data_IF_467779975083
#
_entry.id   IF_467779975083
#
_cell.length_a   1.000
_cell.length_b   1.000
_cell.length_c   1.000
_cell.angle_alpha   90.00
_cell.angle_beta   90.00
_cell.angle_gamma   90.00
#
_symmetry.space_group_name_H-M   'P 1'
#
loop_
_entity.id
_entity.type
_entity.pdbx_description
1 polymer ?
#
# COMPACT_ATOMS: atom_id res chain seq x y z
N UNK A 1 25.93 -3.23 -30.61
CA UNK A 1 25.52 -3.81 -31.65
C UNK A 1 24.75 -5.32 -30.58
N UNK A 2 25.74 -6.04 -29.90
CA UNK A 2 25.33 -7.22 -29.60
C UNK A 2 23.60 -6.80 -28.51
N UNK A 3 23.98 -6.00 -28.11
CA UNK A 3 22.64 -5.38 -26.72
C UNK A 3 21.07 -5.23 -27.38
N UNK A 4 21.14 -4.25 -28.71
CA UNK A 4 20.17 -4.20 -29.41
C UNK A 4 19.32 -5.37 -29.88
N UNK A 5 20.08 -6.52 -29.93
CA UNK A 5 19.50 -8.05 -30.15
C UNK A 5 18.52 -8.27 -29.36
N UNK A 6 18.67 -7.99 -27.86
CA UNK A 6 17.81 -8.11 -26.76
C UNK A 6 16.79 -7.27 -26.30
N UNK A 7 16.71 -6.11 -26.71
CA UNK A 7 15.75 -5.14 -26.40
C UNK A 7 14.65 -5.06 -27.59
N UNK A 8 14.70 -5.95 -28.68
CA UNK A 8 13.57 -5.92 -30.36
C UNK A 8 12.45 -7.23 -29.43
N UNK A 9 13.11 -7.95 -29.31
CA UNK A 9 11.94 -9.15 -28.45
C UNK A 9 11.71 -8.32 -27.35
N UNK A 10 11.92 -7.85 -26.10
CA UNK A 10 11.39 -7.41 -25.11
C UNK A 10 10.37 -6.23 -25.86
N UNK A 11 10.79 -5.35 -26.45
CA UNK A 11 10.07 -4.23 -26.90
C UNK A 11 8.36 -5.06 -27.93
N UNK A 12 8.96 -5.99 -28.93
CA UNK A 12 8.01 -6.62 -29.14
C UNK A 12 7.01 -6.96 -28.55
N UNK A 13 7.49 -7.69 -27.45
CA UNK A 13 6.47 -8.58 -26.34
C UNK A 13 5.86 -7.55 -25.56
N UNK A 14 6.36 -6.37 -25.16
CA UNK A 14 5.50 -5.98 -24.58
C UNK A 14 4.84 -5.28 -25.64
N UNK A 15 4.63 -4.97 -26.53
CA UNK A 15 3.96 -3.84 -27.49
C UNK A 15 2.62 -5.11 -28.02
N UNK A 16 3.00 -6.32 -28.40
CA UNK A 16 2.31 -8.06 -28.23
C UNK A 16 0.63 -7.72 -26.99
N UNK A 17 1.68 -7.62 -25.58
CA UNK A 17 0.62 -7.50 -24.58
C UNK A 17 0.39 -6.61 -24.13
N UNK A 18 0.50 -5.37 -25.19
CA UNK A 18 -0.13 -3.90 -25.17
C UNK A 18 -1.58 -4.39 -25.26
N UNK A 19 -1.86 -4.84 -26.22
CA UNK A 19 -3.37 -5.02 -26.74
C UNK A 19 -4.24 -6.13 -26.28
N UNK A 20 -3.64 -6.67 -25.30
CA UNK A 20 -4.48 -7.54 -24.11
C UNK A 20 -5.58 -6.78 -23.69
N UNK A 21 -6.41 -7.20 -23.56
CA UNK A 21 -7.73 -6.73 -22.68
C UNK A 21 -8.16 -6.61 -21.39
N UNK A 22 -7.06 -7.88 -20.84
CA UNK A 22 -6.94 -7.92 -19.23
C UNK A 22 -5.53 -7.46 -19.23
N UNK A 23 -5.23 -6.81 -17.53
CA UNK A 23 -3.66 -6.16 -17.48
C UNK A 23 -3.40 -6.49 -16.36
N UNK A 24 -1.96 -7.38 -16.33
CA UNK A 24 -1.34 -7.78 -15.53
C UNK A 24 -0.20 -7.74 -14.60
N UNK A 25 0.08 -6.80 -13.79
CA UNK A 25 1.67 -6.21 -13.47
C UNK A 25 2.73 -7.98 -14.18
N UNK A 26 2.16 -9.13 -13.64
CA UNK A 26 2.43 -10.50 -13.82
C UNK A 26 3.03 -10.60 -15.42
N UNK A 27 2.44 -10.44 -16.78
CA UNK A 27 2.59 -10.12 -17.88
C UNK A 27 3.99 -9.81 -18.39
N UNK A 28 4.18 -8.75 -17.41
CA UNK A 28 5.75 -7.98 -18.09
C UNK A 28 6.54 -7.48 -17.07
N UNK A 29 6.86 -8.46 -15.89
CA UNK A 29 7.38 -8.30 -15.56
C UNK A 29 9.01 -9.31 -15.55
N UNK A 30 8.83 -9.92 -16.16
CA UNK A 30 9.81 -10.74 -17.03
C UNK A 30 11.01 -9.70 -17.94
N UNK A 31 10.38 -8.96 -18.38
CA UNK A 31 11.33 -8.02 -19.08
C UNK A 31 12.01 -6.90 -18.34
N UNK A 32 11.29 -6.50 -17.54
CA UNK A 32 12.41 -5.31 -16.47
C UNK A 32 13.59 -6.32 -16.09
N UNK A 33 14.55 -7.48 -15.75
CA UNK A 33 15.72 -7.95 -15.90
C UNK A 33 16.64 -7.26 -17.47
N UNK A 34 16.28 -7.50 -18.45
CA UNK A 34 16.71 -7.15 -19.23
C UNK A 34 17.15 -5.88 -19.96
N UNK A 35 15.65 -4.97 -19.30
CA UNK A 35 15.50 -3.57 -19.94
C UNK A 35 16.92 -2.66 -18.43
N UNK A 36 17.09 -3.48 -17.34
CA UNK A 36 17.49 -2.84 -16.50
C UNK A 36 18.97 -3.16 -16.99
N UNK A 37 19.28 -4.22 -17.41
CA UNK A 37 20.58 -4.73 -17.90
C UNK A 37 21.25 -3.83 -18.99
N UNK A 38 20.02 -3.44 -19.73
CA UNK A 38 20.41 -2.00 -20.65
C UNK A 38 20.79 -1.04 -20.60
N UNK A 39 19.87 -0.45 -19.37
CA UNK A 39 19.99 0.87 -18.69
C UNK A 39 21.64 1.12 -18.21
N UNK A 40 22.23 -0.04 -17.05
CA UNK A 40 23.34 -0.51 -16.94
C UNK A 40 24.45 -0.48 -17.85
N UNK A 41 24.63 -1.11 -18.90
CA UNK A 41 25.37 -0.78 -20.09
C UNK A 41 25.44 0.34 -20.66
N UNK A 42 24.29 0.77 -20.89
CA UNK A 42 24.10 2.19 -21.20
C UNK A 42 25.14 3.30 -20.40
N UNK A 43 24.82 3.20 -19.31
CA UNK A 43 25.42 3.84 -18.15
C UNK A 43 26.84 3.81 -18.12
N UNK A 44 27.27 2.70 -18.38
CA UNK A 44 28.46 2.28 -18.23
C UNK A 44 29.35 2.75 -19.61
N UNK A 45 28.82 2.53 -20.63
CA UNK A 45 29.22 2.97 -21.60
C UNK A 45 29.61 4.85 -21.61
N UNK A 46 28.45 5.57 -21.12
CA UNK A 46 28.60 6.69 -21.18
C UNK A 46 29.67 7.23 -19.88
N UNK A 47 29.92 6.79 -18.74
CA UNK A 47 30.43 6.76 -18.02
C UNK A 47 32.25 7.07 -18.26
N UNK A 48 32.61 5.89 -19.71
CA UNK A 48 33.65 5.81 -20.13
C UNK A 48 34.30 6.50 -20.83
N UNK A 49 33.53 7.85 -21.59
CA UNK A 49 33.39 8.72 -21.98
C UNK A 49 34.11 10.25 -21.86
N UNK A 50 34.97 10.88 -21.84
CA UNK A 50 35.67 11.53 -21.33
C UNK A 50 35.42 12.62 -21.96
N UNK A 51 34.29 13.26 -22.68
CA UNK A 51 34.38 14.61 -23.52
C UNK A 51 33.28 15.22 -22.25
N UNK A 52 33.10 16.56 -22.39
CA UNK A 52 32.24 17.12 -21.69
C UNK A 52 30.75 16.75 -21.53
N UNK A 53 30.30 16.72 -22.47
CA UNK A 53 28.94 16.65 -23.28
C UNK A 53 28.69 15.31 -22.19
N UNK A 54 29.20 14.37 -22.23
CA UNK A 54 29.09 12.82 -21.54
C UNK A 54 29.03 12.79 -20.25
N UNK A 55 30.01 13.70 -19.57
CA UNK A 55 29.99 14.41 -17.95
C UNK A 55 28.65 15.06 -17.73
N UNK A 56 28.12 15.96 -18.72
CA UNK A 56 26.88 16.24 -18.34
C UNK A 56 25.72 15.82 -18.15
N UNK A 57 25.97 14.63 -19.50
CA UNK A 57 24.66 13.82 -19.56
C UNK A 57 24.82 12.35 -18.37
N UNK A 58 26.21 11.95 -17.96
CA UNK A 58 26.53 11.10 -16.84
C UNK A 58 25.74 11.81 -15.68
N UNK A 59 25.80 12.92 -15.16
CA UNK A 59 24.95 13.43 -14.22
C UNK A 59 23.59 13.58 -14.33
N UNK A 60 23.09 13.95 -15.39
CA UNK A 60 21.85 13.72 -15.33
C UNK A 60 21.39 12.66 -15.28
N UNK A 61 21.94 11.90 -16.15
CA UNK A 61 21.38 10.18 -15.56
C UNK A 61 21.40 10.06 -14.28
N UNK A 62 22.58 10.05 -13.32
CA UNK A 62 22.24 9.72 -12.03
C UNK A 62 21.47 10.84 -10.86
N UNK A 63 20.61 12.17 -12.00
CA UNK A 63 19.73 12.97 -11.18
C UNK A 63 18.63 12.15 -11.57
N UNK A 64 18.40 11.71 -12.54
CA UNK A 64 16.79 10.73 -13.57
C UNK A 64 17.19 9.60 -12.29
N UNK A 65 18.27 9.00 -11.87
CA UNK A 65 18.33 7.73 -10.52
C UNK A 65 17.84 8.00 -9.77
N UNK A 66 18.65 9.02 -8.80
CA UNK A 66 18.02 9.95 -7.94
C UNK A 66 16.51 10.56 -7.86
N UNK A 67 16.07 10.95 -8.77
CA UNK A 67 14.71 11.04 -8.80
C UNK A 67 13.81 10.09 -8.53
N UNK A 68 14.19 8.91 -9.92
CA UNK A 68 13.33 7.81 -9.37
C UNK A 68 13.26 6.79 -8.51
N UNK A 69 14.17 6.73 -7.71
CA UNK A 69 14.51 6.31 -6.29
C UNK A 69 13.37 7.36 -4.95
N UNK A 70 13.37 8.28 -5.04
CA UNK A 70 12.41 9.31 -4.70
C UNK A 70 10.88 8.78 -4.78
N UNK A 71 11.01 9.18 -5.94
CA UNK A 71 9.52 9.10 -6.09
C UNK A 71 9.02 7.42 -6.59
N UNK A 72 9.88 6.49 -6.34
CA UNK A 72 9.57 4.84 -5.71
C UNK A 72 9.33 4.77 -4.38
N UNK A 73 10.04 5.43 -3.68
CA UNK A 73 10.08 5.60 -2.39
C UNK A 73 8.55 6.22 -1.98
N UNK A 74 7.91 7.24 -2.05
CA UNK A 74 6.96 7.65 -2.27
C UNK A 74 5.78 7.21 -2.83
N UNK A 75 5.44 6.26 -3.68
CA UNK A 75 4.81 5.36 -4.01
C UNK A 75 4.87 4.23 -3.24
N UNK A 76 5.76 3.86 -2.94
CA UNK A 76 5.90 2.45 -1.92
C UNK A 76 4.95 3.33 -0.27
N UNK A 77 4.90 4.08 0.17
CA UNK A 77 4.89 4.94 1.54
C UNK A 77 2.98 4.60 1.06
N UNK A 78 3.02 5.36 -0.81
CA UNK A 78 1.36 5.87 -0.42
C UNK A 78 0.07 4.48 -0.89
N UNK A 79 1.31 3.60 -1.47
CA UNK A 79 0.76 2.39 -1.97
C UNK A 79 0.86 1.32 -0.44
N UNK A 80 1.31 1.45 0.53
CA UNK A 80 0.80 0.81 1.95
C UNK A 80 -0.34 0.96 2.87
N UNK A 81 -1.40 2.07 2.04
CA UNK A 81 -2.59 2.48 2.37
C UNK A 81 -3.71 1.71 1.16
N UNK A 82 -3.35 0.79 0.68
CA UNK A 82 -3.93 0.21 0.00
C UNK A 82 -5.00 -1.41 0.50
N UNK A 83 -4.05 -1.74 1.59
CA UNK A 83 -3.81 -2.61 2.43
C UNK A 83 -4.93 -2.80 3.83
N UNK A 84 -6.19 -2.04 3.54
CA UNK A 84 -6.93 -1.99 4.99
C UNK A 84 -7.75 -3.29 5.08
N UNK A 85 -7.58 -4.48 4.13
CA UNK A 85 -8.25 -5.86 4.78
C UNK A 85 -6.93 -6.61 6.11
N UNK A 86 -5.60 -6.12 5.30
CA UNK A 86 -4.67 -6.58 6.15
C UNK A 86 -4.97 -5.82 7.71
N UNK A 87 -4.66 -4.46 7.54
CA UNK A 87 -4.98 -4.06 8.73
C UNK A 87 -6.55 -4.19 9.47
N UNK A 88 -7.19 -4.40 8.51
CA UNK A 88 -8.64 -4.51 9.66
C UNK A 88 -8.66 -6.35 10.41
N UNK A 89 -7.70 -6.94 9.82
CA UNK A 89 -7.72 -8.43 10.66
C UNK A 89 -6.97 -8.42 11.74
N UNK A 90 -5.64 -7.51 11.78
CA UNK A 90 -4.81 -7.30 13.19
C UNK A 90 -5.83 -6.41 13.55
N UNK A 91 -6.83 -5.31 13.76
CA UNK A 91 -7.18 -4.73 14.63
C UNK A 91 -8.53 -5.37 15.27
N UNK A 92 -9.10 -6.22 14.32
CA UNK A 92 -9.97 -7.21 14.77
C UNK A 92 -9.56 -8.03 16.07
N UNK A 93 -8.00 -8.81 15.85
CA UNK A 93 -7.38 -8.97 16.81
C UNK A 93 -7.16 -8.35 18.50
N UNK A 94 -6.39 -7.43 17.88
CA UNK A 94 -6.43 -6.02 19.03
C UNK A 94 -7.65 -6.38 20.03
N UNK A 95 -8.66 -6.05 19.34
CA UNK A 95 -10.09 -5.59 19.38
C UNK A 95 -10.37 -6.68 20.45
N UNK A 96 -10.46 -7.80 19.83
CA UNK A 96 -11.71 -8.95 20.45
C UNK A 96 -10.83 -10.13 20.83
N UNK A 97 -9.45 -10.33 21.04
CA UNK A 97 -8.66 -11.37 21.14
C UNK A 97 -8.70 -11.26 23.42
N UNK A 98 -8.64 -10.26 23.63
CA UNK A 98 -8.87 -10.12 25.09
C UNK A 98 -10.05 -10.52 25.77
N UNK A 99 -11.16 -10.71 24.88
CA UNK A 99 -12.89 -11.01 25.04
C UNK A 99 -12.90 -12.16 24.69
N UNK A 100 -13.08 -12.97 23.57
CA UNK A 100 -13.30 -13.86 22.96
C UNK A 100 -12.20 -14.85 23.22
N UNK A 101 -12.65 -16.38 23.85
CA UNK A 101 -11.65 -16.97 23.23
C UNK A 101 -12.28 -18.02 22.28
N UNK A 102 -12.90 -18.02 21.30
CA UNK A 102 -13.34 -18.53 20.34
C UNK A 102 -13.77 -17.24 19.32
N UNK A 103 -13.80 -17.31 17.96
CA UNK A 103 -14.75 -16.51 16.84
C UNK A 103 -14.65 -17.40 15.92
N UNK A 104 -15.54 -16.86 15.02
CA UNK A 104 -15.97 -17.42 13.93
C UNK A 104 -15.86 -15.87 12.50
N UNK A 105 -14.78 -15.89 11.55
CA UNK A 105 -14.61 -14.51 11.04
C UNK A 105 -15.28 -15.00 9.60
N UNK A 106 -16.21 -13.92 9.20
CA UNK A 106 -16.20 -13.79 7.75
C UNK A 106 -15.03 -12.76 7.38
N UNK A 107 -14.32 -13.14 5.68
CA UNK A 107 -13.19 -12.31 5.25
C UNK A 107 -14.70 -12.23 4.05
N UNK A 108 -14.68 -10.77 3.23
CA UNK A 108 -15.41 -10.63 2.12
C UNK A 108 -14.00 -10.12 0.91
N UNK A 109 -14.45 -10.65 -0.17
CA UNK A 109 -13.78 -10.53 -1.32
C UNK A 109 -12.78 -9.36 -1.12
N UNK A 110 -13.21 -8.50 -1.13
CA UNK A 110 -12.43 -6.83 -0.93
C UNK A 110 -11.57 -6.77 0.17
N UNK A 111 -12.19 -7.67 1.31
CA UNK A 111 -10.46 -7.60 2.57
C UNK A 111 -9.89 -8.25 2.08
N UNK A 112 -9.76 -9.68 1.44
CA UNK A 112 -9.07 -10.66 1.38
C UNK A 112 -8.15 -9.87 -0.03
N UNK A 113 -8.72 -9.00 -0.70
CA UNK A 113 -8.33 -8.63 -1.85
C UNK A 113 -6.92 -7.47 -1.35
N UNK A 114 -7.36 -6.76 -0.48
CA UNK A 114 -7.03 -5.67 0.51
C UNK A 114 -6.30 -6.44 1.80
N UNK A 115 -5.37 -7.53 1.84
CA UNK A 115 -4.34 -7.97 2.56
C UNK A 115 -5.21 -9.17 3.92
N UNK A 116 -6.11 -9.28 4.04
CA UNK A 116 -6.43 -10.67 4.80
C UNK A 116 -5.88 -11.41 4.09
N UNK A 117 -4.97 -11.81 4.99
CA UNK A 117 -4.51 -12.93 4.17
C UNK A 117 -4.37 -14.25 5.27
N UNK A 118 -4.17 -15.42 5.33
CA UNK A 118 -3.95 -16.32 6.26
C UNK A 118 -2.68 -16.55 6.93
N UNK A 119 -1.44 -15.80 6.54
CA UNK A 119 -0.77 -15.88 7.52
C UNK A 119 -0.75 -14.40 8.38
N UNK A 120 -2.14 -13.66 8.62
CA UNK A 120 -2.72 -13.32 9.90
C UNK A 120 -3.45 -13.63 10.27
N UNK A 121 -3.55 -15.06 10.19
CA UNK A 121 -4.89 -15.79 11.10
C UNK A 121 -4.05 -16.14 12.55
N UNK A 122 -4.50 -16.21 13.40
CA UNK A 122 -4.16 -16.69 14.89
C UNK A 122 -4.56 -17.73 15.25
N UNK A 123 -3.80 -18.85 15.87
CA UNK A 123 -3.93 -20.29 15.59
C UNK A 123 -5.20 -21.27 15.10
N UNK A 124 -4.82 -21.82 13.61
CA UNK A 124 -5.68 -22.14 12.66
C UNK A 124 -5.64 -23.91 13.36
N UNK A 125 -4.99 -24.23 14.82
CA UNK A 125 -5.24 -25.82 15.38
C UNK A 125 -6.72 -25.47 15.85
N UNK A 126 -7.89 -26.42 16.22
CA UNK A 126 -8.65 -26.48 17.02
C UNK A 126 -8.50 -27.00 18.23
N UNK A 127 -7.45 -27.34 18.66
CA UNK A 127 -7.16 -27.57 20.04
C UNK A 127 -6.93 -26.63 21.16
N UNK A 128 -6.01 -25.45 20.60
CA UNK A 128 -5.38 -24.16 20.67
C UNK A 128 -5.69 -22.85 21.03
N UNK A 129 -6.34 -22.84 20.10
CA UNK A 129 -7.03 -21.35 19.39
C UNK A 129 -8.57 -21.66 19.28
N UNK A 130 -9.93 -21.69 19.08
CA UNK A 130 -11.05 -21.99 18.18
C UNK A 130 -11.18 -20.82 17.45
N UNK A 131 -10.41 -19.73 16.68
CA UNK A 131 -10.69 -18.79 15.97
C UNK A 131 -10.96 -19.14 14.42
N UNK A 132 -11.37 -19.37 13.58
CA UNK A 132 -11.94 -19.76 12.56
C UNK A 132 -12.09 -18.87 11.28
N UNK A 133 -11.44 -19.08 10.11
CA UNK A 133 -11.65 -17.60 9.11
C UNK A 133 -12.27 -18.20 7.71
N UNK A 134 -13.12 -17.91 7.20
CA UNK A 134 -14.24 -18.06 6.17
C UNK A 134 -13.94 -17.40 4.88
N UNK A 135 -13.76 -17.44 4.16
CA UNK A 135 -13.93 -16.79 2.87
C UNK A 135 -14.62 -17.47 1.99
N UNK A 136 -16.17 -17.81 2.62
CA UNK A 136 -16.83 -18.16 1.61
C UNK A 136 -17.96 -16.97 0.86
N UNK A 137 -17.87 -17.00 -0.68
CA UNK A 137 -18.45 -16.51 -1.09
C UNK A 137 -19.40 -16.45 -2.00
N UNK A 138 -19.69 -17.96 -1.73
CA UNK A 138 -21.45 -18.29 -2.00
C UNK A 138 -22.37 -17.81 -1.52
N UNK A 139 -22.37 -17.11 -0.61
CA UNK A 139 -23.15 -16.56 0.31
C UNK A 139 -24.65 -15.03 -0.43
N UNK A 140 -25.55 -15.50 -0.27
CA UNK A 140 -26.36 -14.78 -1.03
C UNK A 140 -27.45 -13.81 -0.42
N UNK A 141 -28.01 -13.97 1.16
CA UNK A 141 -28.42 -13.47 2.01
C UNK A 141 -28.40 -13.30 2.98
N UNK A 142 -28.71 -12.08 3.74
CA UNK A 142 -27.87 -11.37 4.83
C UNK A 142 -28.06 -12.61 6.07
N UNK A 143 -28.80 -13.49 6.25
CA UNK A 143 -29.26 -15.01 6.88
C UNK A 143 -27.98 -15.87 7.03
N UNK A 144 -27.46 -15.77 5.61
CA UNK A 144 -26.25 -16.88 5.64
C UNK A 144 -25.08 -16.10 6.51
N UNK A 145 -24.92 -15.26 6.98
CA UNK A 145 -24.30 -14.80 8.03
C UNK A 145 -24.20 -14.80 9.56
N UNK A 146 -25.72 -15.43 10.01
CA UNK A 146 -25.77 -15.41 11.25
C UNK A 146 -24.43 -16.74 11.71
N UNK A 147 -23.82 -17.67 11.64
CA UNK A 147 -23.27 -18.50 11.96
C UNK A 147 -21.66 -17.83 12.45
N UNK A 148 -21.67 -16.79 11.57
CA UNK A 148 -20.46 -16.00 11.78
C UNK A 148 -20.49 -15.25 13.61
N UNK A 149 -19.14 -15.10 14.10
CA UNK A 149 -19.38 -14.24 15.61
C UNK A 149 -19.23 -12.50 14.62
N UNK A 150 -17.91 -12.13 13.72
CA UNK A 150 -17.48 -11.24 13.31
C UNK A 150 -17.59 -11.44 11.67
N UNK A 151 -17.13 -9.96 11.29
CA UNK A 151 -16.96 -9.82 9.56
C UNK A 151 -16.66 -9.08 9.52
N UNK A 152 -15.26 -8.79 8.22
CA UNK A 152 -14.61 -7.50 7.82
C UNK A 152 -15.35 -7.57 6.29
N UNK A 153 -15.51 -6.51 6.20
CA UNK A 153 -16.47 -6.21 5.07
C UNK A 153 -16.53 -4.69 4.42
N UNK A 154 -16.79 -4.57 3.33
CA UNK A 154 -16.97 -3.41 2.42
C UNK A 154 -18.15 -2.70 2.32
N UNK A 155 -19.03 -3.77 2.45
CA UNK A 155 -20.66 -3.40 2.77
C UNK A 155 -21.22 -3.54 4.00
N UNK A 156 -21.14 -2.41 4.96
CA UNK A 156 -21.54 -2.81 6.37
C UNK A 156 -23.00 -2.81 6.32
N UNK A 157 -23.76 -1.71 5.73
CA UNK A 157 -25.38 -1.58 5.12
C UNK A 157 -25.90 -2.88 5.23
N UNK A 158 -24.86 -3.66 4.52
CA UNK A 158 -26.31 -5.19 4.48
C UNK A 158 -26.32 -5.70 5.83
N UNK A 159 -25.73 -5.73 6.79
CA UNK A 159 -25.31 -6.62 7.50
C UNK A 159 -25.76 -5.61 9.07
N UNK A 160 -26.14 -4.26 8.67
CA UNK A 160 -26.94 -3.29 9.96
C UNK A 160 -28.20 -3.87 11.24
N UNK A 161 -28.55 -5.00 10.54
CA UNK A 161 -29.96 -5.36 11.39
C UNK A 161 -29.23 -6.88 12.11
N UNK A 162 -28.45 -7.28 11.98
CA UNK A 162 -27.64 -8.19 12.80
C UNK A 162 -26.38 -8.10 13.33
N UNK A 163 -25.19 -6.85 13.16
CA UNK A 163 -23.94 -6.73 13.24
C UNK A 163 -24.03 -5.72 13.33
N UNK A 164 -23.51 -5.24 14.50
CA UNK A 164 -22.66 -3.34 14.86
C UNK A 164 -21.35 -3.50 14.11
N UNK A 165 -21.26 -2.44 14.00
CA UNK A 165 -20.07 -1.65 13.45
C UNK A 165 -19.29 -1.29 14.83
N UNK A 166 -17.78 -2.22 14.78
CA UNK A 166 -16.58 -1.46 15.88
C UNK A 166 -15.90 -1.01 15.81
N UNK A 167 -15.05 -0.66 14.22
CA UNK A 167 -14.48 -0.01 13.75
C UNK A 167 -14.40 0.32 11.91
N UNK A 168 -14.11 1.03 11.83
CA UNK A 168 -14.15 1.75 10.31
C UNK A 168 -12.22 1.60 9.98
N UNK A 169 -11.98 0.46 9.06
CA UNK A 169 -10.77 1.06 8.34
C UNK A 169 -9.87 1.85 7.36
N UNK A 170 -9.58 2.73 7.27
CA UNK A 170 -9.13 3.60 6.55
C UNK A 170 -8.37 3.43 5.26
N UNK A 171 -8.67 2.97 3.98
CA UNK A 171 -7.67 2.66 2.87
C UNK A 171 -7.36 3.81 1.85
N UNK A 172 -6.50 3.79 1.39
CA UNK A 172 -6.35 4.98 0.15
C UNK A 172 -7.79 4.86 -0.92
N UNK A 173 -8.05 6.17 -1.05
CA UNK A 173 -9.47 6.90 -1.98
C UNK A 173 -8.52 7.42 -3.76
N UNK A 174 -7.51 8.14 -2.91
CA UNK A 174 -7.11 9.58 -4.24
C UNK A 174 -5.94 10.06 -3.62
N UNK A 175 -5.91 10.87 -4.27
CA UNK A 175 -5.35 11.83 -4.30
C UNK A 175 -5.57 13.46 -4.45
N UNK A 176 -5.59 14.59 -3.32
CA UNK A 176 -6.32 15.56 -3.25
C UNK A 176 -5.65 16.63 -3.26
N UNK A 177 -5.84 17.46 -3.60
CA UNK A 177 -5.05 18.77 -4.01
C UNK A 177 -5.27 19.92 -3.15
N UNK A 178 -3.70 20.56 -2.22
CA UNK A 178 -4.26 21.46 -1.41
C UNK A 178 -3.47 22.79 -2.29
N UNK A 179 -4.56 23.86 -1.41
CA UNK A 179 -4.57 25.19 -1.97
C UNK A 179 -3.25 25.36 -1.53
N UNK A 180 -2.40 26.39 -2.50
CA UNK A 180 -0.83 26.63 -2.15
C UNK A 180 -1.18 27.70 -0.86
N UNK A 181 -2.54 28.76 -1.00
CA UNK A 181 -2.25 29.63 0.47
C UNK A 181 -2.34 28.58 1.39
N UNK A 182 -3.16 27.53 1.82
CA UNK A 182 -3.11 26.73 3.29
C UNK A 182 -1.68 26.23 3.25
N UNK A 183 -1.20 25.42 2.11
CA UNK A 183 0.59 25.17 2.05
C UNK A 183 1.54 26.26 2.51
N UNK A 184 1.00 27.61 2.17
CA UNK A 184 1.92 28.46 2.78
C UNK A 184 2.13 28.98 4.25
N UNK A 185 0.91 28.72 4.56
CA UNK A 185 0.91 28.80 6.11
C UNK A 185 1.23 27.55 6.46
N UNK A 186 0.73 26.58 6.21
CA UNK A 186 0.94 25.21 6.89
C UNK A 186 2.87 24.64 7.21
N UNK A 187 3.09 25.11 5.92
CA UNK A 187 4.79 24.48 5.36
C UNK A 187 5.90 25.18 7.01
N UNK A 188 5.76 26.65 6.58
CA UNK A 188 6.67 27.36 7.65
C UNK A 188 6.56 26.43 9.37
N UNK A 189 5.63 26.89 9.76
CA UNK A 189 5.21 25.92 11.31
C UNK A 189 5.86 24.45 11.37
N UNK A 190 5.46 23.85 10.33
CA UNK A 190 6.16 22.40 9.85
C UNK A 190 7.32 22.39 10.41
N UNK A 191 7.89 22.66 9.53
CA UNK A 191 9.54 23.31 9.00
C UNK A 191 9.87 23.26 10.47
N UNK A 192 9.39 24.41 11.11
CA UNK A 192 9.92 25.07 12.35
C UNK A 192 10.01 24.08 13.59
N UNK A 193 8.30 23.39 13.73
CA UNK A 193 8.44 22.45 14.38
C UNK A 193 9.42 21.16 14.30
N UNK A 194 9.63 20.24 13.13
CA UNK A 194 10.64 19.47 12.85
C UNK A 194 12.22 19.92 13.46
N UNK A 195 12.43 21.00 13.07
CA UNK A 195 13.70 21.66 13.17
C UNK A 195 14.11 21.81 14.95
N UNK A 196 12.79 22.02 15.66
CA UNK A 196 12.46 22.37 17.23
C UNK A 196 12.79 20.47 17.49
N UNK A 197 12.27 19.48 17.05
CA UNK A 197 12.59 18.11 17.39
C UNK A 197 13.68 17.73 17.49
N UNK A 198 14.44 17.84 15.94
CA UNK A 198 15.54 17.73 15.84
C UNK A 198 16.74 18.14 16.95
N UNK A 199 16.66 19.76 17.09
CA UNK A 199 17.55 20.12 18.03
C UNK A 199 16.87 19.56 19.65
N UNK A 200 16.13 18.83 20.04
CA UNK A 200 15.80 18.24 20.80
C UNK A 200 16.16 16.82 20.98
N UNK A 201 16.02 15.88 19.77
CA UNK A 201 16.25 14.68 19.85
C UNK A 201 17.59 13.64 19.24
N UNK A 202 18.08 14.78 18.41
CA UNK A 202 19.42 14.85 17.55
C UNK A 202 19.20 13.43 16.45
N UNK A 203 19.93 13.68 15.27
CA UNK A 203 19.87 12.77 13.89
C UNK A 203 19.40 11.56 13.87
N UNK A 204 18.79 10.90 14.92
CA UNK A 204 18.23 10.03 14.80
C UNK A 204 16.98 9.77 14.19
N UNK A 205 16.00 11.34 14.54
CA UNK A 205 14.47 11.41 14.32
C UNK A 205 14.46 11.82 12.73
N UNK A 206 15.34 11.76 11.53
CA UNK A 206 15.62 12.29 10.38
C UNK A 206 14.87 11.14 9.79
N UNK A 207 15.29 9.94 10.38
CA UNK A 207 15.54 8.87 9.32
C UNK A 207 13.52 7.94 9.69
N UNK A 208 12.83 8.81 10.75
CA UNK A 208 11.29 7.96 11.26
C UNK A 208 10.62 8.82 10.57
N UNK A 209 9.92 7.23 9.53
CA UNK A 209 8.91 7.54 8.62
C UNK A 209 7.67 8.65 9.30
N UNK A 210 7.53 9.22 10.29
CA UNK A 210 6.68 9.90 11.09
C UNK A 210 6.80 11.02 10.46
N UNK A 211 8.34 11.58 11.03
CA UNK A 211 8.54 13.04 10.48
C UNK A 211 8.35 13.01 9.00
N UNK A 212 9.31 12.04 7.84
CA UNK A 212 8.28 12.35 6.38
C UNK A 212 7.76 12.59 6.18
N UNK A 213 6.11 11.59 6.80
CA UNK A 213 4.86 11.86 6.63
C UNK A 213 4.47 13.57 7.26
N UNK A 214 4.95 13.84 7.92
CA UNK A 214 4.68 14.91 8.75
C UNK A 214 4.85 16.28 8.10
N UNK A 215 6.10 16.16 7.58
CA UNK A 215 6.74 17.31 6.15
C UNK A 215 5.85 17.37 5.28
N UNK A 216 5.53 16.28 4.66
CA UNK A 216 4.45 15.61 3.62
C UNK A 216 2.78 16.30 3.65
N UNK A 217 2.71 15.84 4.52
CA UNK A 217 1.23 16.58 4.69
C UNK A 217 1.22 18.08 5.28
N UNK A 218 2.34 18.29 6.19
CA UNK A 218 2.12 19.82 5.68
C UNK A 218 3.13 20.88 5.14
N UNK A 219 3.78 20.05 4.17
CA UNK A 219 4.39 21.35 2.89
C UNK A 219 4.05 20.89 1.63
N UNK A 220 3.15 19.52 1.31
CA UNK A 220 2.66 18.87 -0.11
C UNK A 220 1.76 19.57 -0.67
N UNK A 221 1.53 20.37 -2.00
CA UNK A 221 0.19 20.61 -2.27
C UNK A 221 -0.31 19.51 -2.76
N UNK A 222 0.07 18.38 -2.66
CA UNK A 222 -0.40 16.97 -3.13
C UNK A 222 -0.65 16.16 -1.67
N UNK A 223 -1.96 15.80 -1.42
CA UNK A 223 -2.19 15.25 0.30
C UNK A 223 -2.77 13.71 -0.38
N UNK A 224 -2.51 12.28 0.16
CA UNK A 224 -3.39 11.26 0.25
C UNK A 224 -5.11 11.64 1.04
N UNK A 225 -5.66 11.28 0.18
CA UNK A 225 -7.14 10.81 0.74
C UNK A 225 -7.64 9.76 1.25
N UNK A 226 -7.84 9.54 2.33
CA UNK A 226 -8.48 7.99 2.91
C UNK A 226 -9.49 8.07 3.04
N UNK A 227 -9.91 7.12 2.61
CA UNK A 227 -11.71 6.90 3.24
C UNK A 227 -12.25 5.64 3.41
N UNK A 228 -12.70 5.34 4.61
CA UNK A 228 -13.31 4.03 5.35
C UNK A 228 -13.66 2.55 3.88
N UNK A 229 -13.03 1.59 4.08
CA UNK A 229 -12.64 0.55 2.59
C UNK A 229 -13.09 -0.66 3.61
N UNK A 230 -12.95 -0.60 4.54
CA UNK A 230 -13.15 -2.67 5.10
C UNK A 230 -13.54 -1.81 6.39
N UNK A 231 -14.60 -2.76 7.24
CA UNK A 231 -15.76 -2.48 8.56
C UNK A 231 -15.06 -3.87 9.42
N UNK A 232 -15.20 -3.35 10.73
CA UNK A 232 -15.03 -4.85 11.66
C UNK A 232 -16.52 -4.58 11.97
N UNK A 233 -17.27 -5.83 12.04
CA UNK A 233 -18.65 -6.00 12.60
C UNK A 233 -18.84 -6.72 13.48
N UNK A 234 -19.19 -6.61 14.44
CA UNK A 234 -19.87 -8.16 15.92
C UNK A 234 -20.90 -8.68 15.19
N UNK A 235 -21.77 -9.47 15.67
CA UNK A 235 -22.99 -9.90 15.30
C UNK A 235 -23.70 -9.60 16.86
N UNK A 236 -24.52 -9.02 16.75
CA UNK A 236 -25.20 -8.76 18.31
C UNK A 236 -25.26 -10.39 19.28
N UNK A 237 -25.45 -9.94 20.66
CA UNK A 237 -25.00 -11.21 21.79
C UNK A 237 -24.27 -12.47 21.10
N UNK A 238 -23.32 -11.73 20.28
CA UNK A 238 -21.91 -13.26 20.38
C UNK A 238 -21.64 -12.56 21.26
N UNK A 239 -21.09 -13.73 22.12
CA UNK A 239 -20.30 -14.21 23.55
C UNK A 239 -19.30 -15.36 23.22
#
# INVERSE_FOLDING_TARGET
>A
QRFRRYMLPVTVFVSLYSFLGHKEWRFVVYVIPIINLGAAVTLSWVLKRKTIAYRILALGLFVLLGFNFVTSVLQAIISSENYPGGQALRRLHELELPQFTAAYIHIDGAAAETGCSRFGEIGSNQETSPWRYSKNESHTSPKDYLHYTHLLTSTPEYHQHDFVVLEAVPGYAGVRRVPSTLVKQSCPTTVQSLTDSLKKDGSSSLLAKETWIKLWEGCSPVQVQLENKIWIMRRFGAA
#
